data_IF_882847183233
#
_entry.id   IF_882847183233
#
_cell.length_a   1.000
_cell.length_b   1.000
_cell.length_c   1.000
_cell.angle_alpha   90.00
_cell.angle_beta   90.00
_cell.angle_gamma   90.00
#
_symmetry.space_group_name_H-M   'P 1'
#
loop_
_entity.id
_entity.type
_entity.pdbx_description
1 polymer ?
#
# COMPACT_ATOMS: atom_id res chain seq x y z
N UNK A 1 -12.58 8.40 2.46
CA UNK A 1 -11.57 8.25 1.71
C UNK A 1 -12.21 8.08 0.43
N UNK A 2 -12.31 6.86 0.35
CA UNK A 2 -13.32 5.94 -0.67
C UNK A 2 -14.60 6.68 -0.87
N UNK A 3 -15.46 7.31 -0.12
CA UNK A 3 -16.97 7.96 0.22
C UNK A 3 -16.66 9.12 -0.06
N UNK A 4 -15.68 9.94 -0.15
CA UNK A 4 -15.36 11.19 -0.07
C UNK A 4 -14.94 11.34 -1.79
N UNK A 5 -14.30 10.19 -2.28
CA UNK A 5 -13.74 10.20 -3.51
C UNK A 5 -14.95 10.79 -4.62
N UNK A 6 -15.94 9.57 -4.10
CA UNK A 6 -17.17 9.35 -4.83
C UNK A 6 -18.01 10.63 -4.79
N UNK A 7 -17.64 11.08 -3.32
CA UNK A 7 -18.97 12.23 -3.47
C UNK A 7 -18.32 13.40 -4.26
N UNK A 8 -16.99 13.67 -4.44
CA UNK A 8 -15.97 14.81 -5.81
C UNK A 8 -16.71 13.64 -6.56
N UNK A 9 -17.22 13.03 -7.45
CA UNK A 9 -17.99 12.46 -8.70
C UNK A 9 -16.67 11.70 -9.26
N UNK A 10 -15.55 11.16 -8.63
CA UNK A 10 -14.60 10.04 -8.96
C UNK A 10 -15.09 8.83 -8.92
N UNK A 11 -14.77 7.85 -9.80
CA UNK A 11 -15.20 6.49 -9.74
C UNK A 11 -13.93 5.79 -9.08
N UNK A 12 -14.06 5.12 -8.14
CA UNK A 12 -13.64 5.26 -6.71
C UNK A 12 -13.95 3.87 -5.89
N UNK A 13 -13.27 3.16 -5.55
CA UNK A 13 -13.70 1.58 -5.26
C UNK A 13 -12.63 1.24 -3.83
N UNK A 14 -13.02 0.58 -2.61
CA UNK A 14 -12.18 0.39 -1.95
C UNK A 14 -11.49 -1.20 -2.16
N UNK A 15 -10.44 -1.08 -1.54
CA UNK A 15 -9.73 -2.59 -1.55
C UNK A 15 -9.15 -3.33 -0.13
N UNK A 16 -9.85 -4.01 1.17
CA UNK A 16 -9.21 -4.28 1.46
C UNK A 16 -9.21 -6.02 1.97
N UNK A 17 -8.12 -6.37 2.91
CA UNK A 17 -8.68 -7.52 3.50
C UNK A 17 -9.94 -8.49 4.23
N UNK A 18 -10.51 -7.10 4.74
CA UNK A 18 -11.85 -7.67 5.07
C UNK A 18 -12.90 -7.37 4.51
N UNK A 19 -13.07 -6.97 2.59
CA UNK A 19 -13.68 -7.70 1.77
C UNK A 19 -13.83 -9.27 1.57
N UNK A 20 -15.09 -9.85 1.52
CA UNK A 20 -15.32 -10.99 0.73
C UNK A 20 -14.44 -10.87 -0.76
N UNK A 21 -14.36 -12.41 -0.45
CA UNK A 21 -13.25 -12.56 -1.66
C UNK A 21 -13.50 -12.61 -3.13
N UNK A 22 -15.46 -12.82 -3.35
CA UNK A 22 -16.07 -12.25 -4.36
C UNK A 22 -15.57 -10.81 -4.64
N UNK A 23 -15.93 -9.73 -3.58
CA UNK A 23 -15.49 -8.43 -4.15
C UNK A 23 -14.54 -8.11 -4.32
N UNK A 24 -13.33 -8.54 -3.79
CA UNK A 24 -12.19 -8.18 -3.96
C UNK A 24 -11.87 -8.42 -5.71
N UNK A 25 -12.34 -9.61 -6.01
CA UNK A 25 -12.59 -10.28 -7.33
C UNK A 25 -12.73 -8.90 -8.66
N UNK A 26 -14.31 -8.75 -8.00
CA UNK A 26 -15.04 -8.05 -9.13
C UNK A 26 -14.19 -6.06 -8.94
N UNK A 27 -14.07 -5.95 -7.90
CA UNK A 27 -13.13 -4.44 -7.95
C UNK A 27 -11.96 -4.83 -8.71
N UNK A 28 -11.50 -5.55 -8.51
CA UNK A 28 -10.02 -5.79 -9.14
C UNK A 28 -10.51 -5.63 -10.88
N UNK A 29 -11.13 -6.53 -11.10
CA UNK A 29 -11.80 -6.96 -12.66
C UNK A 29 -12.36 -5.30 -13.12
N UNK A 30 -12.91 -4.92 -12.35
CA UNK A 30 -13.70 -3.55 -12.72
C UNK A 30 -12.55 -2.06 -12.87
N UNK A 31 -11.15 -2.47 -12.22
CA UNK A 31 -10.35 -1.50 -12.29
C UNK A 31 -9.93 -1.72 -13.66
N UNK A 32 -8.96 -3.46 -13.90
CA UNK A 32 -8.87 -3.62 -14.53
C UNK A 32 -8.95 -3.36 -16.28
N UNK A 33 -10.24 -3.85 -16.38
CA UNK A 33 -11.35 -3.06 -17.24
C UNK A 33 -11.23 -1.66 -17.67
N UNK A 34 -10.96 -0.79 -16.74
CA UNK A 34 -11.15 0.47 -16.65
C UNK A 34 -12.30 1.05 -16.40
N UNK A 35 -13.01 0.38 -15.70
CA UNK A 35 -14.62 0.66 -15.21
C UNK A 35 -14.22 1.83 -13.82
N UNK A 36 -13.16 1.64 -13.28
CA UNK A 36 -12.96 2.04 -11.94
C UNK A 36 -11.41 2.67 -12.00
N UNK A 37 -11.58 4.02 -12.05
CA UNK A 37 -10.37 4.69 -12.26
C UNK A 37 -9.03 4.96 -11.06
N UNK A 38 -10.00 4.86 -9.62
CA UNK A 38 -9.08 4.93 -8.52
C UNK A 38 -9.64 3.62 -7.67
N UNK A 39 -8.46 3.15 -6.82
CA UNK A 39 -8.47 2.08 -6.27
C UNK A 39 -7.70 2.81 -4.77
N UNK A 40 -8.75 2.82 -3.68
CA UNK A 40 -8.24 3.21 -2.32
C UNK A 40 -8.09 1.58 -1.40
N UNK A 41 -6.83 1.48 -1.60
CA UNK A 41 -6.59 0.15 -0.90
C UNK A 41 -5.31 0.41 0.55
N UNK A 42 -5.24 -0.39 1.07
CA UNK A 42 -4.13 -1.38 1.94
C UNK A 42 -3.20 -1.93 1.82
N UNK A 43 -2.43 -2.19 2.21
CA UNK A 43 -1.19 -3.58 1.44
C UNK A 43 -1.62 -4.55 1.12
N UNK A 44 -3.35 -5.04 1.40
CA UNK A 44 -3.57 -6.23 0.79
C UNK A 44 -3.84 -5.89 -0.37
N UNK A 45 -3.45 -5.42 -1.26
CA UNK A 45 -3.53 -5.05 -3.04
C UNK A 45 -2.59 -4.89 -3.40
N UNK A 46 -1.37 -5.49 -2.51
CA UNK A 46 0.21 -5.46 -3.25
C UNK A 46 -0.18 -6.85 -3.91
N UNK A 47 -0.49 -8.04 -4.40
CA UNK A 47 0.00 -9.19 -4.59
C UNK A 47 -1.02 -9.65 -5.78
N UNK A 48 -0.88 -9.22 -6.92
CA UNK A 48 -0.66 -9.67 -8.24
C UNK A 48 -1.83 -8.68 -9.01
N UNK A 49 -1.44 -6.98 -8.67
CA UNK A 49 -2.29 -6.08 -10.22
C UNK A 49 -1.22 -5.53 -10.54
N UNK A 50 -1.49 -6.21 -12.31
CA UNK A 50 -0.34 -5.74 -12.99
C UNK A 50 -1.14 -5.43 -14.18
N UNK A 51 -1.99 -4.10 -13.83
CA UNK A 51 -2.45 -2.83 -14.56
C UNK A 51 -1.06 -1.99 -15.28
N UNK A 52 -1.21 -2.45 -16.50
CA UNK A 52 0.31 -1.47 -17.32
C UNK A 52 0.08 -0.05 -17.34
N UNK A 53 -1.34 0.81 -17.47
CA UNK A 53 -1.58 2.25 -17.70
C UNK A 53 -2.08 2.48 -16.33
N UNK A 54 -1.42 2.37 -14.95
CA UNK A 54 -1.11 3.18 -13.98
C UNK A 54 -0.58 4.41 -13.39
N UNK A 55 -1.49 5.43 -14.08
CA UNK A 55 -0.74 7.13 -14.17
C UNK A 55 -0.75 7.89 -12.55
N UNK A 56 -0.92 7.10 -11.43
CA UNK A 56 -0.39 7.69 -9.96
C UNK A 56 -0.63 6.79 -9.11
N UNK A 57 0.09 6.99 -8.10
CA UNK A 57 -0.25 6.02 -6.46
C UNK A 57 -0.05 7.00 -5.62
N UNK A 58 -0.55 7.30 -4.98
CA UNK A 58 -0.77 8.06 -3.67
C UNK A 58 -0.40 7.25 -2.58
N UNK A 59 0.14 7.70 -1.63
CA UNK A 59 0.95 7.13 -0.50
C UNK A 59 -0.30 8.20 0.35
N UNK A 60 -1.33 7.56 0.88
CA UNK A 60 -2.03 8.77 2.12
C UNK A 60 -1.43 8.86 3.30
N UNK A 61 -0.74 7.60 3.83
CA UNK A 61 0.15 7.56 5.29
C UNK A 61 1.39 6.93 4.28
N UNK A 62 2.79 7.46 5.30
CA UNK A 62 4.06 6.74 4.72
C UNK A 62 4.00 5.49 5.22
N UNK A 63 4.64 4.57 4.12
CA UNK A 63 4.98 2.94 4.60
C UNK A 63 6.27 3.03 5.72
N UNK A 64 5.96 1.85 6.10
CA UNK A 64 6.71 0.99 7.30
C UNK A 64 8.22 1.10 6.80
N UNK A 65 8.56 1.04 5.73
CA UNK A 65 10.05 0.67 5.19
C UNK A 65 10.32 1.17 3.42
N UNK A 66 10.91 1.62 2.79
CA UNK A 66 11.32 2.10 1.74
C UNK A 66 11.24 0.86 0.48
N UNK A 67 11.42 -0.29 1.08
CA UNK A 67 11.29 -1.82 0.01
C UNK A 67 9.34 -1.42 0.38
N UNK A 68 8.80 -1.35 1.01
CA UNK A 68 7.13 -1.28 0.66
C UNK A 68 7.22 -0.50 -0.52
N UNK A 69 7.61 1.08 0.06
CA UNK A 69 7.29 2.62 -0.38
C UNK A 69 7.93 1.89 -2.44
N UNK A 70 9.24 1.23 -2.91
CA UNK A 70 9.19 1.02 -3.81
C UNK A 70 8.33 0.19 -4.52
N UNK A 71 8.19 -0.55 -4.07
CA UNK A 71 7.03 -2.01 -4.38
C UNK A 71 5.89 -0.98 -4.44
N UNK A 72 5.26 -0.33 -4.01
CA UNK A 72 4.23 0.06 -4.19
C UNK A 72 4.15 1.15 -5.18
N UNK A 73 4.70 2.04 -5.03
CA UNK A 73 4.96 3.40 -6.14
C UNK A 73 5.39 2.61 -7.78
N UNK A 74 6.27 1.38 -7.65
CA UNK A 74 6.98 0.45 -8.91
C UNK A 74 5.26 0.26 -9.61
N UNK A 75 4.25 0.38 -9.19
CA UNK A 75 2.62 0.16 -9.73
C UNK A 75 2.44 1.01 -11.12
N UNK A 76 2.77 2.33 -10.88
CA UNK A 76 2.37 3.00 -11.96
C UNK A 76 3.49 3.21 -13.25
N UNK A 77 3.26 3.73 -14.33
CA UNK A 77 3.89 3.27 -15.37
C UNK A 77 5.13 2.49 -16.06
N UNK A 78 4.31 1.23 -15.86
CA UNK A 78 4.78 0.03 -16.47
C UNK A 78 4.30 -0.39 -17.70
N UNK A 79 3.64 0.51 -18.66
CA UNK A 79 3.79 1.07 -20.28
C UNK A 79 4.61 2.00 -20.32
N UNK A 80 5.78 2.26 -19.42
CA UNK A 80 6.78 3.18 -19.85
C UNK A 80 6.65 4.36 -20.00
N UNK A 81 4.87 5.32 -19.61
CA UNK A 81 4.51 6.73 -20.13
C UNK A 81 4.89 7.29 -18.54
N UNK A 82 4.91 8.43 -18.56
CA UNK A 82 4.90 9.44 -17.46
C UNK A 82 4.05 9.04 -16.42
N UNK A 83 4.16 8.72 -15.18
CA UNK A 83 3.41 8.22 -14.12
C UNK A 83 4.15 9.06 -12.88
N UNK A 84 3.29 9.40 -11.80
CA UNK A 84 3.59 10.33 -10.81
C UNK A 84 3.35 9.10 -9.28
N UNK A 85 4.45 8.81 -8.48
CA UNK A 85 4.35 8.32 -7.11
C UNK A 85 4.42 9.83 -6.24
N UNK A 86 3.24 9.84 -4.90
CA UNK A 86 3.30 11.09 -3.84
C UNK A 86 2.98 10.44 -3.42
N UNK A 87 3.82 11.02 -2.15
CA UNK A 87 3.63 10.77 -0.68
C UNK A 87 3.42 12.12 0.21
N UNK A 88 2.24 11.72 0.57
CA UNK A 88 1.69 12.39 1.63
C UNK A 88 2.53 12.86 3.21
N UNK A 89 3.26 13.16 3.12
CA UNK A 89 4.35 13.17 4.62
C UNK A 89 3.68 13.93 5.64
N UNK A 90 3.41 12.66 6.49
CA UNK A 90 3.03 13.54 8.01
C UNK A 90 4.26 12.89 9.30
N UNK A 91 4.64 13.41 10.09
CA UNK A 91 5.22 13.03 11.25
C UNK A 91 4.61 12.34 12.11
N UNK A 92 3.29 12.30 12.05
CA UNK A 92 2.17 11.65 13.13
C UNK A 92 2.36 10.03 12.46
N UNK A 93 2.17 10.02 11.10
CA UNK A 93 2.63 8.57 10.55
C UNK A 93 3.67 7.57 11.43
N UNK A 94 5.03 8.39 11.50
CA UNK A 94 5.88 7.38 12.49
C UNK A 94 4.71 6.94 13.55
N UNK A 95 4.24 7.52 14.46
CA UNK A 95 3.38 6.62 15.68
C UNK A 95 2.58 5.47 15.06
N UNK A 96 2.29 5.52 14.18
CA UNK A 96 1.20 4.52 13.55
C UNK A 96 1.66 3.22 12.93
N UNK A 97 2.96 3.57 12.69
CA UNK A 97 4.11 2.84 12.31
C UNK A 97 4.97 1.60 13.30
N UNK A 98 5.25 3.18 14.18
CA UNK A 98 5.68 2.28 15.46
C UNK A 98 4.90 1.44 16.37
N UNK A 99 3.56 1.70 16.14
CA UNK A 99 2.42 0.94 17.29
C UNK A 99 2.81 -0.74 16.43
N UNK A 100 2.51 -0.56 14.99
CA UNK A 100 2.45 -1.87 14.39
C UNK A 100 4.22 -3.05 14.59
N UNK A 101 5.32 -1.99 14.70
CA UNK A 101 6.66 -2.46 14.70
C UNK A 101 6.34 -2.98 16.52
N UNK A 102 5.80 -1.92 17.24
CA UNK A 102 5.96 -2.60 18.95
C UNK A 102 4.83 -3.65 19.30
N UNK A 103 3.95 -3.93 18.64
CA UNK A 103 3.09 -5.14 18.48
C UNK A 103 3.46 -6.26 18.12
N UNK A 104 4.71 -6.48 17.20
CA UNK A 104 4.88 -7.47 16.33
C UNK A 104 5.44 -8.20 16.88
N UNK A 105 6.70 -8.02 17.75
CA UNK A 105 8.04 -8.82 18.02
C UNK A 105 7.96 -9.19 19.71
N UNK A 106 7.78 -10.40 19.97
CA UNK A 106 7.79 -11.09 21.06
C UNK A 106 9.22 -10.87 21.96
N UNK A 107 9.13 -10.49 22.98
CA UNK A 107 9.98 -10.94 24.27
C UNK A 107 10.53 -11.77 24.17
N UNK A 108 11.90 -12.12 25.43
CA UNK A 108 12.11 -13.45 25.66
C UNK A 108 11.30 -13.96 26.62
N UNK A 109 10.77 -13.21 27.33
CA UNK A 109 10.02 -13.30 28.22
C UNK A 109 8.12 -13.79 27.72
N UNK A 110 7.91 -13.15 26.75
CA UNK A 110 6.78 -13.23 26.14
C UNK A 110 6.96 -14.47 25.21
N UNK A 111 8.05 -15.12 24.90
CA UNK A 111 8.38 -16.87 24.40
C UNK A 111 8.06 -17.45 25.52
N UNK A 112 8.51 -17.15 26.28
CA UNK A 112 8.66 -18.12 27.79
C UNK A 112 7.42 -18.07 28.20
N UNK A 113 6.63 -17.37 28.33
CA UNK A 113 5.35 -17.53 28.48
C UNK A 113 4.58 -18.57 27.38
N UNK A 114 4.36 -18.24 26.77
CA UNK A 114 4.09 -19.02 25.67
C UNK A 114 4.88 -20.52 25.20
N UNK A 115 5.87 -20.71 25.49
CA UNK A 115 6.03 -21.91 26.04
C UNK A 115 5.91 -22.23 27.08
N UNK A 116 5.93 -21.76 27.95
CA UNK A 116 5.45 -22.78 29.70
C UNK A 116 3.50 -22.54 29.48
N UNK A 117 3.23 -22.13 28.33
CA UNK A 117 1.84 -22.50 28.74
C UNK A 117 1.80 -23.66 27.63
N UNK A 118 2.24 -24.03 26.19
CA UNK A 118 2.57 -25.37 26.03
C UNK A 118 2.93 -26.50 26.77
N UNK A 119 3.70 -26.48 27.90
CA UNK A 119 4.20 -27.13 28.90
C UNK A 119 3.01 -27.68 29.94
N UNK A 120 2.23 -26.72 30.42
CA UNK A 120 1.19 -26.41 31.62
C UNK A 120 -0.16 -27.40 30.71
N UNK A 121 -0.28 -27.40 29.58
CA UNK A 121 -1.43 -27.76 28.71
C UNK A 121 -0.99 -29.11 28.31
N UNK A 122 0.05 -29.80 28.53
CA UNK A 122 0.66 -31.35 28.04
C UNK A 122 0.87 -31.06 26.78
N UNK A 123 0.83 -30.48 26.05
CA UNK A 123 0.75 -30.04 24.31
C UNK A 123 1.87 -31.15 23.47
N UNK A 124 2.62 -31.66 23.97
CA UNK A 124 3.28 -32.54 23.65
C UNK A 124 2.41 -33.59 23.22
N UNK A 125 1.36 -34.44 24.19
CA UNK A 125 0.63 -35.39 24.07
C UNK A 125 -0.72 -34.85 23.54
N UNK A 126 -1.34 -33.47 23.84
CA UNK A 126 -2.32 -33.13 22.55
C UNK A 126 -2.33 -31.59 22.17
N UNK A 127 -1.96 -31.69 21.03
CA UNK A 127 -2.19 -30.09 20.33
C UNK A 127 -2.83 -29.21 20.74
N UNK A 128 -2.67 -28.09 21.07
CA UNK A 128 -3.33 -26.77 21.28
C UNK A 128 -3.91 -25.93 20.55
N UNK A 129 -5.32 -25.09 20.37
CA UNK A 129 -5.25 -24.17 19.51
C UNK A 129 -5.11 -23.04 20.28
N UNK A 130 -4.67 -22.18 19.31
CA UNK A 130 -4.49 -20.53 19.85
C UNK A 130 -5.13 -20.11 20.60
N UNK A 131 -6.80 -20.18 20.62
CA UNK A 131 -7.49 -19.68 21.64
C UNK A 131 -7.21 -20.36 23.31
N UNK A 132 -7.41 -21.68 23.03
CA UNK A 132 -6.41 -22.23 24.63
C UNK A 132 -5.46 -21.80 24.60
N UNK A 133 -4.46 -21.57 24.24
CA UNK A 133 -2.64 -20.78 24.83
C UNK A 133 -3.30 -19.55 24.75
N UNK A 134 -4.04 -18.97 24.70
CA UNK A 134 -4.27 -17.16 24.69
C UNK A 134 -5.05 -17.09 25.56
N UNK A 135 -5.69 -18.03 26.05
CA UNK A 135 -6.64 -18.19 27.44
C UNK A 135 -5.99 -18.29 28.45
N UNK A 136 -5.03 -19.65 28.38
CA UNK A 136 -4.03 -19.58 29.52
C UNK A 136 -2.98 -18.92 29.77
N UNK A 137 -2.27 -17.85 29.00
CA UNK A 137 -2.02 -16.47 29.23
C UNK A 137 -2.50 -15.57 29.81
N UNK A 138 -3.69 -15.41 29.36
CA UNK A 138 -4.50 -14.05 29.42
C UNK A 138 -3.99 -12.79 29.18
N UNK A 139 -4.26 -11.79 29.77
CA UNK A 139 -3.92 -10.63 29.12
C UNK A 139 -2.53 -10.17 28.74
N UNK A 140 -1.36 -10.87 29.51
CA UNK A 140 -0.09 -10.44 29.55
C UNK A 140 0.48 -10.95 28.09
N UNK A 141 0.02 -11.09 27.08
CA UNK A 141 0.24 -11.68 25.68
C UNK A 141 -0.84 -10.84 24.83
N UNK A 142 -0.35 -10.18 23.60
CA UNK A 142 -1.51 -9.96 22.69
C UNK A 142 -1.30 -10.92 21.48
N UNK A 143 -2.32 -11.10 20.55
CA UNK A 143 -3.04 -12.44 19.32
C UNK A 143 -1.47 -12.23 18.32
N UNK A 144 -1.25 -10.90 18.22
CA UNK A 144 -0.02 -10.93 17.84
C UNK A 144 1.36 -11.66 18.20
N UNK A 145 1.62 -11.03 19.29
CA UNK A 145 2.90 -11.52 19.62
C UNK A 145 2.78 -12.90 19.87
N UNK A 146 1.15 -13.51 20.19
CA UNK A 146 1.33 -15.27 20.44
C UNK A 146 1.86 -15.89 19.15
N UNK A 147 1.07 -15.57 17.73
CA UNK A 147 1.29 -15.81 16.66
C UNK A 147 2.63 -15.74 16.47
N UNK A 148 3.09 -14.76 16.54
CA UNK A 148 4.70 -14.55 16.12
C UNK A 148 5.49 -15.50 17.07
N UNK A 149 5.68 -15.53 17.98
CA UNK A 149 6.01 -16.56 18.88
C UNK A 149 6.27 -17.84 19.25
N UNK A 150 5.10 -18.31 18.38
CA UNK A 150 4.70 -19.82 18.09
C UNK A 150 5.69 -19.83 16.48
N UNK A 151 5.27 -19.10 15.40
CA UNK A 151 6.15 -19.52 14.68
C UNK A 151 7.47 -19.59 14.93
N UNK A 152 7.82 -18.44 15.55
CA UNK A 152 9.92 -18.72 16.17
C UNK A 152 9.86 -20.03 16.77
N UNK A 153 9.22 -20.54 17.84
CA UNK A 153 9.11 -21.87 18.41
C UNK A 153 8.87 -22.86 17.23
N UNK A 154 7.80 -22.87 16.18
CA UNK A 154 7.56 -23.22 14.95
C UNK A 154 9.50 -23.27 14.15
N UNK A 155 9.88 -22.51 13.59
CA UNK A 155 10.92 -22.12 12.78
C UNK A 155 12.11 -23.08 13.57
N UNK A 156 12.40 -23.07 14.69
CA UNK A 156 13.11 -23.74 15.60
C UNK A 156 13.15 -25.26 15.63
N UNK A 157 11.81 -25.81 15.51
CA UNK A 157 11.52 -26.80 15.50
C UNK A 157 10.81 -27.41 17.20
N UNK A 158 11.21 -26.53 17.87
CA UNK A 158 10.38 -26.53 19.22
C UNK A 158 8.53 -27.36 18.91
N UNK A 159 7.81 -26.19 18.25
CA UNK A 159 6.83 -26.96 18.41
C UNK A 159 6.28 -27.41 16.42
N UNK A 160 5.15 -28.14 16.82
CA UNK A 160 4.80 -28.24 15.50
C UNK A 160 3.17 -28.07 15.21
N UNK A 161 3.54 -27.39 14.02
CA UNK A 161 1.82 -26.90 13.61
C UNK A 161 1.16 -28.02 12.84
N UNK A 162 -0.49 -28.32 13.54
CA UNK A 162 -0.85 -29.50 12.76
C UNK A 162 -2.01 -28.64 11.97
N UNK A 163 -3.13 -29.64 11.67
CA UNK A 163 -4.10 -29.16 11.16
C UNK A 163 -5.21 -28.35 11.78
N UNK A 164 -5.60 -27.68 11.37
CA UNK A 164 -6.83 -26.50 12.09
C UNK A 164 -6.21 -25.55 12.99
N UNK A 165 -4.36 -25.19 12.85
CA UNK A 165 -3.84 -23.92 13.57
C UNK A 165 -3.62 -24.83 14.73
N UNK A 166 -3.50 -25.86 15.30
CA UNK A 166 -3.20 -26.42 16.32
C UNK A 166 -1.42 -26.82 16.82
N UNK A 167 -1.28 -26.46 17.37
CA UNK A 167 0.51 -26.28 18.07
C UNK A 167 0.70 -27.23 18.90
N UNK A 168 1.63 -28.00 18.63
CA UNK A 168 2.05 -29.34 19.63
C UNK A 168 3.46 -29.16 19.96
N UNK A 169 3.93 -29.54 20.96
CA UNK A 169 4.92 -28.91 21.60
C UNK A 169 5.93 -30.21 21.39
N UNK A 170 6.70 -30.12 20.56
CA UNK A 170 8.12 -30.94 20.05
C UNK A 170 8.97 -31.48 20.68
N UNK A 171 9.49 -30.44 21.61
CA UNK A 171 10.84 -30.26 22.32
C UNK A 171 10.03 -30.28 23.40
N UNK A 172 10.09 -30.85 24.34
CA UNK A 172 9.70 -30.38 25.97
C UNK A 172 11.40 -30.09 27.06
N UNK A 173 11.32 -29.89 27.73
CA UNK A 173 12.32 -29.20 28.76
C UNK A 173 13.71 -28.38 28.31
N UNK A 174 13.37 -27.66 27.43
CA UNK A 174 13.99 -26.65 26.93
C UNK A 174 14.48 -25.94 27.76
N UNK A 175 15.76 -25.70 28.13
CA UNK A 175 16.54 -24.21 28.98
C UNK A 175 16.04 -22.90 28.42
N UNK A 176 16.09 -22.09 29.62
CA UNK A 176 15.66 -20.54 29.46
C UNK A 176 16.73 -19.78 28.62
N UNK A 177 18.08 -20.35 28.94
CA UNK A 177 19.19 -20.38 27.81
C UNK A 177 18.87 -20.06 26.73
N UNK A 178 17.84 -20.84 25.94
CA UNK A 178 17.93 -21.71 24.75
C UNK A 178 16.93 -20.57 24.29
N UNK A 179 15.84 -20.56 24.45
CA UNK A 179 14.84 -19.59 24.57
C UNK A 179 15.22 -18.07 24.62
N UNK A 180 15.98 -17.71 25.52
CA UNK A 180 16.51 -16.89 25.17
C UNK A 180 17.39 -15.96 24.16
N UNK A 181 17.97 -17.24 24.04
CA UNK A 181 19.13 -16.87 22.25
C UNK A 181 18.22 -16.85 21.58
N UNK A 182 16.84 -17.32 21.37
CA UNK A 182 15.88 -17.83 20.17
C UNK A 182 15.10 -16.52 19.89
N UNK A 183 14.64 -15.77 21.03
CA UNK A 183 14.77 -14.30 21.45
C UNK A 183 15.13 -13.33 20.68
N UNK A 184 16.56 -13.23 20.87
CA UNK A 184 17.55 -12.60 20.77
C UNK A 184 17.38 -12.34 19.02
N UNK A 185 17.10 -13.06 18.18
CA UNK A 185 17.45 -13.54 16.92
C UNK A 185 16.33 -12.27 16.69
N UNK A 186 14.53 -12.51 17.52
CA UNK A 186 13.47 -11.42 17.02
C UNK A 186 13.90 -10.51 17.77
N UNK A 187 14.53 -10.41 18.68
CA UNK A 187 15.08 -8.48 19.37
C UNK A 187 15.89 -8.53 17.91
N UNK A 188 17.12 -8.55 17.06
CA UNK A 188 17.19 -7.85 16.42
C UNK A 188 17.17 -7.95 15.06
N UNK A 189 15.71 -8.52 14.31
CA UNK A 189 14.93 -8.38 13.84
C UNK A 189 13.93 -6.73 13.81
N UNK A 190 13.49 -6.86 14.72
CA UNK A 190 12.74 -5.33 15.56
C UNK A 190 13.52 -4.58 15.78
N UNK A 191 14.84 -4.44 16.15
CA UNK A 191 16.11 -3.45 15.42
C UNK A 191 15.80 -3.02 14.17
N UNK A 192 16.35 -4.10 13.10
CA UNK A 192 16.41 -3.87 11.56
C UNK A 192 15.01 -3.40 11.00
N UNK A 193 14.16 -3.96 11.64
CA UNK A 193 12.62 -2.94 11.10
C UNK A 193 12.71 -1.60 11.57
N UNK A 194 12.99 -1.09 12.71
CA UNK A 194 13.40 -0.31 12.93
C UNK A 194 14.02 0.91 12.95
N UNK A 195 15.16 0.44 12.24
CA UNK A 195 16.05 1.01 11.23
C UNK A 195 15.45 0.94 10.05
N UNK A 196 14.72 0.14 9.45
CA UNK A 196 13.97 0.42 7.68
C UNK A 196 13.08 1.30 8.04
N UNK A 197 12.11 1.35 9.07
CA UNK A 197 11.47 2.95 9.48
C UNK A 197 12.06 4.32 9.64
N UNK A 198 13.12 4.43 10.14
CA UNK A 198 14.36 5.29 10.17
C UNK A 198 15.13 5.47 8.59
N UNK A 199 15.14 5.34 8.05
CA UNK A 199 15.65 5.51 6.60
C UNK A 199 14.18 5.78 6.12
N UNK A 200 12.99 5.33 5.61
CA UNK A 200 11.98 5.37 5.33
C UNK A 200 11.37 7.00 5.49
N UNK A 201 11.93 7.32 7.16
CA UNK A 201 11.72 8.49 7.59
C UNK A 201 12.72 9.68 6.77
N UNK A 202 13.61 9.22 6.57
CA UNK A 202 15.56 10.28 5.83
C UNK A 202 14.56 10.11 4.60
N UNK A 203 14.30 9.15 4.12
CA UNK A 203 13.94 9.14 2.50
C UNK A 203 12.76 10.39 2.60
N UNK A 204 11.84 10.57 3.30
CA UNK A 204 10.98 11.25 2.85
C UNK A 204 11.21 12.93 2.66
N UNK A 205 11.64 13.08 4.53
CA UNK A 205 12.39 14.41 4.78
C UNK A 205 13.72 14.84 4.49
N UNK A 206 14.74 14.38 3.61
CA UNK A 206 15.50 14.40 2.83
C UNK A 206 15.50 15.51 1.52
N UNK A 207 16.15 15.99 1.18
CA UNK A 207 16.31 16.97 0.32
C UNK A 207 17.22 16.56 -1.18
N UNK A 208 17.90 15.76 -0.87
CA UNK A 208 18.65 14.92 -1.73
C UNK A 208 17.78 14.62 -3.32
N UNK A 209 18.11 14.02 -4.26
CA UNK A 209 17.77 13.20 -5.30
C UNK A 209 16.92 12.17 -5.01
N UNK A 210 15.46 12.15 -5.05
CA UNK A 210 14.57 10.93 -4.53
C UNK A 210 15.18 9.58 -5.30
N UNK A 211 15.45 9.29 -6.60
CA UNK A 211 15.79 8.43 -7.02
C UNK A 211 17.52 8.33 -6.79
N UNK A 212 18.22 9.09 -6.83
CA UNK A 212 19.95 8.79 -5.99
C UNK A 212 19.56 7.87 -4.33
N UNK A 213 18.78 8.25 -3.48
CA UNK A 213 18.05 8.02 -2.20
C UNK A 213 18.06 6.60 -2.63
N UNK A 214 17.31 6.06 -3.61
CA UNK A 214 16.93 4.98 -3.60
C UNK A 214 17.41 3.44 -4.43
N UNK A 215 18.40 4.45 -4.93
CA UNK A 215 19.53 3.62 -5.82
C UNK A 215 20.45 3.31 -4.77
N UNK A 216 20.87 4.36 -4.24
CA UNK A 216 22.04 3.97 -2.76
C UNK A 216 21.22 3.40 -1.84
N UNK A 217 19.91 3.17 -1.32
CA UNK A 217 19.70 2.77 -0.45
C UNK A 217 20.08 0.70 -1.31
N UNK A 218 18.96 0.67 -2.41
CA UNK A 218 19.32 -1.25 -2.74
C UNK A 218 20.13 -1.48 -3.44
N UNK A 219 21.55 -0.27 -3.39
CA UNK A 219 22.84 -0.90 -4.12
C UNK A 219 23.60 -1.44 -2.97
N UNK A 220 23.19 -0.70 -1.59
CA UNK A 220 24.28 -1.30 -0.51
C UNK A 220 23.72 -2.29 0.70
N UNK A 221 22.18 -2.93 -0.35
CA UNK A 221 21.76 -4.00 0.07
C UNK A 221 22.25 -5.27 -0.05
N UNK A 222 23.46 -5.20 -0.70
CA UNK A 222 23.77 -7.10 -1.85
C UNK A 222 23.34 -7.27 -3.06
N UNK A 223 22.21 -6.80 -3.49
CA UNK A 223 21.53 -6.99 -4.32
C UNK A 223 22.44 -6.23 -5.55
N UNK A 224 22.94 -6.00 -6.28
CA UNK A 224 23.88 -6.04 -6.92
C UNK A 224 23.17 -5.38 -8.28
N UNK A 225 22.60 -4.19 -8.33
CA UNK A 225 22.34 -3.66 -9.68
C UNK A 225 23.25 -2.84 -10.03
N UNK A 226 24.62 -3.07 -10.77
CA UNK A 226 25.33 -2.00 -11.14
C UNK A 226 25.09 -1.19 -12.07
N UNK A 227 24.71 -0.07 -11.44
CA UNK A 227 23.61 1.46 -12.55
C UNK A 227 24.95 2.12 -12.13
N UNK A 228 24.62 3.44 -12.74
CA UNK A 228 25.87 4.56 -13.11
C UNK A 228 25.24 5.18 -11.71
N UNK A 229 26.16 5.51 -11.22
CA UNK A 229 25.75 7.00 -10.24
C UNK A 229 25.17 7.97 -10.19
N UNK A 230 23.41 7.72 -9.78
CA UNK A 230 22.46 8.48 -10.29
C UNK A 230 23.36 10.18 -9.48
N UNK A 231 23.31 11.05 -9.64
CA UNK A 231 23.54 12.29 -9.39
C UNK A 231 22.48 13.29 -8.91
N UNK A 232 21.56 13.19 -9.74
CA UNK A 232 20.52 13.65 -10.16
C UNK A 232 19.63 13.23 -11.60
N UNK A 233 18.32 12.67 -10.69
CA UNK A 233 17.12 11.97 -11.70
C UNK A 233 16.65 13.08 -12.24
N UNK A 234 16.88 14.66 -12.35
CA UNK A 234 16.07 15.77 -13.45
C UNK A 234 14.30 16.40 -13.14
N UNK A 235 13.64 14.92 -12.42
CA UNK A 235 12.33 14.55 -12.41
C UNK A 235 11.54 14.33 -11.06
N UNK A 236 12.19 14.23 -9.94
CA UNK A 236 11.84 13.99 -8.94
C UNK A 236 11.65 15.75 -8.30
N UNK A 237 10.70 15.64 -7.13
CA UNK A 237 10.45 16.85 -6.60
C UNK A 237 11.57 17.89 -5.93
N UNK A 238 12.82 17.25 -5.40
CA UNK A 238 13.72 17.39 -5.16
C UNK A 238 14.85 18.19 -6.15
N UNK A 239 14.45 17.53 -7.30
CA UNK A 239 15.04 18.11 -8.60
C UNK A 239 14.79 18.78 -9.38
N UNK A 240 13.78 19.16 -9.44
CA UNK A 240 12.21 20.07 -10.32
C UNK A 240 12.39 21.20 -9.62
N UNK A 241 11.78 20.97 -8.11
CA UNK A 241 11.91 21.99 -6.82
C UNK A 241 12.86 22.25 -6.08
N UNK A 242 13.91 22.46 -5.99
CA UNK A 242 14.87 22.38 -4.68
C UNK A 242 13.95 22.99 -4.11
N UNK A 243 14.79 22.58 -2.47
CA UNK A 243 14.13 23.25 -0.81
C UNK A 243 14.03 24.89 -1.17
N UNK A 244 15.42 24.80 -1.56
CA UNK A 244 15.57 26.89 -1.88
C UNK A 244 14.75 27.37 -2.44
N UNK A 245 13.63 27.30 -3.40
CA UNK A 245 12.48 27.41 -3.53
C UNK A 245 10.98 27.17 -3.28
N UNK A 246 11.26 26.35 -2.63
CA UNK A 246 9.99 26.08 -1.41
C UNK A 246 9.59 26.80 -0.33
N UNK A 247 9.18 28.28 -1.16
CA UNK A 247 8.33 29.17 0.10
C UNK A 247 7.06 28.92 0.33
N UNK A 248 6.27 29.11 1.57
CA UNK A 248 4.94 29.41 1.94
C UNK A 248 3.94 28.27 1.49
N UNK A 249 4.19 26.88 1.49
CA UNK A 249 2.58 26.52 1.94
C UNK A 249 2.60 26.52 3.40
N UNK A 250 1.17 27.35 3.42
CA UNK A 250 0.68 27.43 4.86
C UNK A 250 -0.28 26.56 4.98
N UNK A 251 0.24 25.41 5.42
CA UNK A 251 -1.01 24.18 5.65
C UNK A 251 -1.67 25.18 6.78
N UNK A 252 -2.82 25.39 6.70
CA UNK A 252 -3.94 25.63 7.88
C UNK A 252 -3.78 24.42 8.99
N UNK A 253 -3.52 24.76 10.21
CA UNK A 253 -3.32 23.96 11.33
C UNK A 253 -4.62 23.43 12.25
N UNK A 254 -5.00 22.15 12.21
CA UNK A 254 -6.09 21.55 12.16
C UNK A 254 -6.37 20.55 11.19
N UNK A 255 -7.64 19.89 11.87
CA UNK A 255 -8.51 19.12 10.85
C UNK A 255 -9.07 20.34 9.71
N UNK A 256 -9.25 20.25 8.41
CA UNK A 256 -10.57 21.25 7.97
C UNK A 256 -12.08 21.05 8.50
N UNK A 257 -12.89 22.09 8.84
CA UNK A 257 -13.65 22.34 9.52
C UNK A 257 -14.86 21.77 8.21
N UNK A 258 -16.31 21.25 8.60
CA UNK A 258 -17.53 20.86 7.82
C UNK A 258 -17.27 21.74 6.96
N UNK A 259 -17.19 23.09 6.87
CA UNK A 259 -17.35 23.73 5.73
C UNK A 259 -16.40 24.04 4.56
N UNK A 260 -15.06 23.99 5.13
CA UNK A 260 -13.87 24.08 4.46
C UNK A 260 -14.02 22.57 3.50
N UNK A 261 -14.16 21.51 3.75
CA UNK A 261 -14.03 20.48 3.31
C UNK A 261 -15.63 20.37 1.90
N UNK A 262 -16.79 20.58 2.11
CA UNK A 262 -17.85 21.19 1.67
C UNK A 262 -17.89 22.09 0.43
N UNK A 263 -16.81 22.92 0.81
CA UNK A 263 -15.78 23.85 -0.33
C UNK A 263 -15.16 22.98 -0.84
N UNK A 264 -14.30 22.46 -0.10
CA UNK A 264 -13.36 21.71 -1.57
C UNK A 264 -14.34 20.54 -2.57
N UNK A 265 -15.02 20.10 -1.72
CA UNK A 265 -16.08 18.94 -2.23
C UNK A 265 -16.39 19.42 -3.92
N UNK A 266 -16.98 20.70 -3.22
CA UNK A 266 -17.68 21.51 -4.40
C UNK A 266 -16.94 21.71 -5.50
N UNK A 267 -15.92 22.94 -5.02
CA UNK A 267 -14.58 22.96 -6.13
C UNK A 267 -14.15 21.42 -7.07
N UNK A 268 -13.95 19.95 -6.15
CA UNK A 268 -13.53 19.16 -6.95
C UNK A 268 -14.82 18.40 -8.44
N UNK A 269 -16.04 18.19 -7.69
CA UNK A 269 -17.12 18.29 -8.31
C UNK A 269 -17.37 19.23 -9.28
N UNK A 270 -16.79 20.69 -9.54
CA UNK A 270 -16.83 21.15 -10.62
C UNK A 270 -15.23 21.31 -11.10
N UNK A 271 -14.44 20.78 -10.86
CA UNK A 271 -13.26 20.53 -11.80
C UNK A 271 -13.46 18.94 -12.40
N UNK A 272 -14.10 18.11 -11.88
CA UNK A 272 -14.73 16.65 -12.23
C UNK A 272 -15.84 16.87 -13.35
N UNK A 273 -16.38 18.09 -13.19
CA UNK A 273 -17.81 17.80 -14.18
C UNK A 273 -16.73 18.87 -15.42
N UNK A 274 -16.05 19.89 -15.32
CA UNK A 274 -15.96 20.50 -16.14
C UNK A 274 -14.72 19.86 -17.10
N UNK A 275 -14.66 18.77 -16.07
CA UNK A 275 -13.62 17.41 -17.84
C UNK A 275 -14.12 17.37 -18.65
N UNK A 276 -13.86 18.18 -19.55
CA UNK A 276 -14.43 18.27 -21.29
C UNK A 276 -15.75 17.20 -20.91
N UNK A 277 -16.68 17.71 -20.93
CA UNK A 277 -18.09 16.51 -21.25
C UNK A 277 -18.10 16.73 -22.71
N UNK A 278 -17.51 15.63 -23.16
CA UNK A 278 -18.14 15.07 -24.40
C UNK A 278 -19.46 14.75 -25.20
N UNK A 279 -19.89 15.80 -25.52
CA UNK A 279 -20.96 15.61 -26.18
C UNK A 279 -21.87 14.98 -26.97
N UNK A 280 -22.82 14.32 -27.48
CA UNK A 280 -23.54 13.42 -28.64
C UNK A 280 -23.12 14.17 -30.06
N UNK A 281 -22.80 13.81 -31.05
CA UNK A 281 -22.52 14.67 -31.99
C UNK A 281 -20.83 15.11 -32.13
N UNK A 282 -20.27 15.24 -31.25
CA UNK A 282 -18.83 16.01 -31.00
C UNK A 282 -18.10 14.77 -32.49
N UNK A 283 -17.11 15.41 -32.69
CA UNK A 283 -16.09 15.31 -33.50
C UNK A 283 -14.57 14.92 -32.19
N UNK A 284 -14.31 13.52 -32.82
CA UNK A 284 -12.95 13.11 -31.15
C UNK A 284 -12.07 12.79 -32.19
N UNK A 285 -10.97 12.66 -31.91
CA UNK A 285 -9.58 11.98 -31.85
C UNK A 285 -9.14 10.84 -30.96
N UNK A 286 -8.46 9.78 -31.49
CA UNK A 286 -8.86 8.61 -30.52
C UNK A 286 -7.33 8.30 -31.35
N UNK A 287 -6.16 8.09 -29.99
CA UNK A 287 -5.07 7.32 -30.61
C UNK A 287 -4.80 5.89 -30.99
N UNK A 288 -4.08 5.47 -32.84
CA UNK A 288 -4.30 4.49 -33.24
C UNK A 288 -5.95 4.26 -33.92
N UNK A 289 -6.38 4.47 -33.48
CA UNK A 289 -8.05 4.48 -34.20
C UNK A 289 -8.75 6.17 -35.15
N UNK A 290 -7.59 6.68 -35.10
CA UNK A 290 -8.30 8.12 -35.99
C UNK A 290 -9.28 9.04 -35.28
N UNK A 291 -9.30 9.73 -36.27
CA UNK A 291 -10.95 10.20 -36.30
C UNK A 291 -12.38 9.61 -35.72
N UNK A 292 -13.03 10.15 -35.02
CA UNK A 292 -14.72 9.89 -35.00
C UNK A 292 -15.95 10.52 -34.89
N UNK A 293 -16.39 9.81 -34.34
CA UNK A 293 -18.10 11.13 -33.93
C UNK A 293 -18.64 10.11 -33.20
N UNK A 294 -18.95 10.98 -31.86
CA UNK A 294 -19.47 10.43 -30.53
C UNK A 294 -21.09 10.56 -31.06
N UNK A 295 -21.82 8.80 -30.84
CA UNK A 295 -22.89 9.06 -31.53
C UNK A 295 -23.79 9.03 -29.66
N UNK A 296 -23.52 8.52 -28.69
CA UNK A 296 -23.93 8.15 -27.85
C UNK A 296 -22.97 8.48 -26.03
N UNK A 297 -24.13 9.27 -25.41
CA UNK A 297 -22.70 9.29 -23.94
C UNK A 297 -23.83 8.60 -22.84
N UNK A 298 -23.70 8.24 -22.12
CA UNK A 298 -23.75 6.97 -21.33
C UNK A 298 -23.07 7.28 -20.13
N UNK A 299 -23.23 8.19 -19.03
CA UNK A 299 -22.06 8.75 -17.70
C UNK A 299 -20.66 9.19 -18.07
N UNK A 300 -20.00 8.24 -18.06
CA UNK A 300 -18.30 8.55 -18.23
C UNK A 300 -17.93 7.78 -19.75
N UNK A 301 -19.03 7.11 -20.33
CA UNK A 301 -19.05 6.18 -21.38
C UNK A 301 -19.42 7.10 -22.32
N UNK A 302 -18.35 6.96 -23.78
CA UNK A 302 -18.66 7.98 -25.10
C UNK A 302 -18.56 6.71 -25.85
N UNK A 303 -19.80 6.71 -26.23
CA UNK A 303 -19.66 5.85 -27.66
C UNK A 303 -19.21 6.15 -29.15
N UNK A 304 -18.14 6.17 -29.54
CA UNK A 304 -17.90 6.93 -30.90
C UNK A 304 -17.92 5.85 -32.00
N UNK A 305 -18.44 6.33 -33.28
CA UNK A 305 -18.65 5.96 -34.50
C UNK A 305 -17.39 5.92 -35.17
N UNK A 306 -16.63 5.22 -36.12
CA UNK A 306 -15.36 5.55 -36.91
C UNK A 306 -15.81 5.45 -38.17
N UNK A 307 -14.70 5.86 -39.55
CA UNK A 307 -15.11 5.72 -40.80
C UNK A 307 -15.10 4.48 -40.84
N UNK A 308 -16.74 3.96 -41.70
CA UNK A 308 -16.77 2.27 -42.03
C UNK A 308 -17.88 1.93 -40.84
N UNK A 309 -18.39 2.72 -40.11
CA UNK A 309 -19.74 2.46 -39.24
C UNK A 309 -19.35 1.78 -38.19
N UNK A 310 -17.93 1.13 -38.16
CA UNK A 310 -17.72 0.39 -36.47
C UNK A 310 -17.32 1.44 -35.00
N UNK A 311 -18.34 0.83 -34.04
CA UNK A 311 -19.09 1.69 -32.93
C UNK A 311 -17.92 1.09 -32.32
N UNK A 312 -17.57 1.97 -31.43
CA UNK A 312 -16.47 1.39 -29.83
C UNK A 312 -17.14 2.24 -28.77
N UNK A 313 -17.18 1.86 -27.29
CA UNK A 313 -17.33 2.92 -26.01
C UNK A 313 -15.96 3.09 -25.62
N UNK A 314 -15.54 3.85 -24.96
CA UNK A 314 -14.42 4.70 -24.63
C UNK A 314 -14.58 5.59 -23.17
N UNK A 315 -13.97 5.96 -22.20
CA UNK A 315 -14.18 6.81 -21.02
C UNK A 315 -14.21 7.85 -21.59
N UNK A 316 -14.75 9.27 -21.02
CA UNK A 316 -14.64 10.52 -21.83
C UNK A 316 -13.12 11.08 -21.40
N UNK A 317 -12.50 10.96 -20.35
CA UNK A 317 -11.35 11.03 -20.54
C UNK A 317 -10.25 10.67 -21.37
N UNK A 318 -10.67 9.43 -22.47
CA UNK A 318 -9.57 9.29 -22.85
C UNK A 318 -10.02 9.20 -24.70
N UNK A 319 -11.23 10.12 -24.39
CA UNK A 319 -11.31 10.48 -26.05
C UNK A 319 -11.16 12.08 -26.02
N UNK A 320 -10.36 12.99 -27.01
CA UNK A 320 -10.20 14.05 -27.25
C UNK A 320 -10.90 14.98 -28.18
N UNK A 321 -11.42 15.91 -28.45
CA UNK A 321 -12.16 16.73 -29.20
C UNK A 321 -10.90 17.62 -30.24
N UNK A 322 -11.70 17.35 -31.11
CA UNK A 322 -10.86 17.62 -32.85
C UNK A 322 -11.45 18.94 -32.73
N UNK A 323 -9.95 19.81 -32.88
CA UNK A 323 -9.72 21.27 -33.51
C UNK A 323 -9.87 22.18 -31.83
N UNK A 324 -9.50 21.73 -30.72
CA UNK A 324 -8.80 22.68 -29.37
C UNK A 324 -7.47 22.39 -29.49
#
# INVERSE_FOLDING_TARGET
MTEFLRAANFYAESYHGKLPAKTRTDVQNRFMAGDVDTIVATNAFGMGVDKPDVRAVLHWQMPGTLEAYYQEAGRAGRDGREARCVLLYDTRDRRVQQFFLGGRYPSADDVLMIYDALEKMNAAQAAASLEQIKETIGDGLSKTKLRVGLNLLKDERIVRERRGAKFELSKPNINFDEIKRLAETYVERGTSDREKLERMMLYAQSASCRWQTLSKYFDNDDNGIGGEEIEKCETCDNCVRPISERFDVQIPPGNPTKAEQEELLETLRRETEAREEIAVGESVELPKLGAGKVEAVAGDKVEVVFAGGKRKTFKSEFVRKTGV
#
